data_IF_083778135805
#
_entry.id   IF_083778135805
#
_cell.length_a   1.000
_cell.length_b   1.000
_cell.length_c   1.000
_cell.angle_alpha   90.00
_cell.angle_beta   90.00
_cell.angle_gamma   90.00
#
_symmetry.space_group_name_H-M   'P 1'
#
loop_
_entity.id
_entity.type
_entity.pdbx_description
1 polymer ?
#
# COMPACT_ATOMS: atom_id res chain seq x y z
N UNK A 1 -30.56 -34.50 -11.63
CA UNK A 1 -30.22 -33.05 -11.75
C UNK A 1 -28.95 -32.91 -12.47
N UNK A 2 -29.32 -32.10 -14.07
CA UNK A 2 -28.36 -31.68 -14.69
C UNK A 2 -28.04 -30.56 -14.17
N UNK A 3 -26.63 -30.28 -13.54
CA UNK A 3 -25.92 -29.00 -12.91
C UNK A 3 -26.01 -27.93 -14.43
N UNK A 4 -26.71 -27.07 -14.98
CA UNK A 4 -26.30 -25.93 -16.02
C UNK A 4 -25.13 -25.47 -15.61
N UNK A 5 -23.96 -26.28 -16.54
CA UNK A 5 -22.79 -25.35 -17.03
C UNK A 5 -22.60 -24.33 -16.55
N UNK A 6 -22.13 -23.33 -15.29
CA UNK A 6 -21.77 -22.15 -15.12
C UNK A 6 -20.87 -21.81 -15.94
N UNK A 7 -21.36 -20.51 -17.17
CA UNK A 7 -20.20 -20.03 -17.95
C UNK A 7 -18.89 -19.90 -16.94
N UNK A 8 -17.76 -20.04 -17.91
CA UNK A 8 -16.36 -20.10 -17.19
C UNK A 8 -15.95 -18.56 -17.38
N UNK A 9 -17.09 -18.02 -16.45
CA UNK A 9 -16.37 -16.42 -16.09
C UNK A 9 -14.98 -16.32 -16.20
N UNK A 10 -14.31 -15.60 -16.68
CA UNK A 10 -13.01 -15.16 -16.77
C UNK A 10 -12.37 -14.91 -15.18
N UNK A 11 -11.28 -15.57 -14.64
CA UNK A 11 -10.69 -15.77 -13.21
C UNK A 11 -10.78 -14.20 -13.07
N UNK A 12 -11.53 -14.02 -11.30
CA UNK A 12 -10.90 -12.86 -11.31
C UNK A 12 -9.86 -12.27 -11.11
N UNK A 13 -8.95 -13.34 -10.26
CA UNK A 13 -7.63 -12.92 -9.95
C UNK A 13 -6.33 -13.19 -11.35
N UNK A 14 -7.42 -13.32 -12.33
CA UNK A 14 -6.38 -13.27 -13.75
C UNK A 14 -5.65 -12.27 -13.82
N UNK A 15 -4.32 -11.89 -14.41
CA UNK A 15 -3.75 -10.75 -14.82
C UNK A 15 -3.63 -10.27 -16.43
N UNK A 16 -4.58 -11.13 -17.01
CA UNK A 16 -4.41 -11.08 -18.67
C UNK A 16 -5.82 -9.68 -18.60
N UNK A 17 -6.54 -9.18 -17.75
CA UNK A 17 -7.57 -8.11 -17.87
C UNK A 17 -6.65 -6.88 -17.64
N UNK A 18 -5.30 -6.75 -17.42
CA UNK A 18 -4.16 -5.88 -17.22
C UNK A 18 -3.20 -5.58 -18.23
N UNK A 19 -3.04 -4.34 -18.82
CA UNK A 19 -1.90 -3.99 -20.11
C UNK A 19 -0.82 -4.64 -19.40
N UNK A 20 0.20 -4.83 -20.18
CA UNK A 20 1.27 -5.05 -19.82
C UNK A 20 2.56 -4.15 -19.19
N UNK A 21 2.15 -2.49 -19.55
CA UNK A 21 2.79 -1.43 -18.49
C UNK A 21 1.71 -1.54 -17.24
N UNK A 22 0.30 -1.66 -17.10
CA UNK A 22 -0.01 -1.99 -15.45
C UNK A 22 0.67 -2.98 -15.31
N UNK A 23 0.96 -4.70 -15.82
CA UNK A 23 1.59 -5.57 -14.58
C UNK A 23 3.04 -5.00 -14.38
N UNK A 24 3.92 -4.22 -15.18
CA UNK A 24 5.00 -3.70 -15.07
C UNK A 24 4.72 -2.67 -14.11
N UNK A 25 3.91 -1.83 -13.73
CA UNK A 25 3.85 -1.08 -12.36
C UNK A 25 3.39 -1.63 -10.94
N UNK A 26 2.82 -2.54 -11.24
CA UNK A 26 1.97 -3.81 -9.94
C UNK A 26 3.63 -3.98 -9.69
N UNK A 27 4.14 -5.04 -10.86
CA UNK A 27 5.66 -5.57 -10.28
C UNK A 27 6.59 -4.97 -9.71
N UNK A 28 6.64 -3.31 -10.15
CA UNK A 28 7.67 -2.33 -9.69
C UNK A 28 6.91 -1.84 -8.05
N UNK A 29 6.32 -1.32 -7.93
CA UNK A 29 5.18 -0.79 -7.00
C UNK A 29 5.39 -2.07 -5.84
N UNK A 30 5.63 -3.73 -6.17
CA UNK A 30 5.11 -4.81 -5.17
C UNK A 30 6.79 -4.77 -4.55
N UNK A 31 7.89 -4.77 -5.90
CA UNK A 31 9.24 -4.48 -5.73
C UNK A 31 9.87 -3.67 -3.98
N UNK A 32 9.39 -2.29 -4.74
CA UNK A 32 10.07 -1.72 -3.71
C UNK A 32 9.07 -1.59 -2.25
N UNK A 33 7.82 -1.73 -1.87
CA UNK A 33 7.14 -2.03 -0.35
C UNK A 33 7.73 -3.22 -0.33
N UNK A 34 8.44 -4.61 -1.14
CA UNK A 34 9.20 -5.38 0.03
C UNK A 34 10.39 -4.71 0.16
N UNK A 35 11.20 -3.97 -0.46
CA UNK A 35 12.33 -3.67 -0.34
C UNK A 35 12.15 -2.27 1.38
N UNK A 36 10.91 -1.72 1.29
CA UNK A 36 10.92 -1.09 2.07
C UNK A 36 10.31 -1.84 3.78
N UNK A 37 9.29 -3.03 3.53
CA UNK A 37 9.13 -3.99 4.59
C UNK A 37 10.69 -5.03 5.23
N UNK A 38 11.53 -4.99 4.08
CA UNK A 38 13.00 -5.58 4.82
C UNK A 38 13.41 -4.44 5.46
N UNK A 39 13.55 -2.99 4.88
CA UNK A 39 14.42 -2.47 5.88
C UNK A 39 13.69 -2.03 7.03
N UNK A 40 12.19 -1.58 7.49
CA UNK A 40 11.44 -1.59 8.44
C UNK A 40 11.70 -2.84 9.38
N UNK A 41 11.93 -4.35 8.70
CA UNK A 41 11.64 -5.44 10.21
C UNK A 41 13.12 -5.80 10.11
N UNK A 42 14.14 -4.50 9.63
CA UNK A 42 15.80 -4.54 10.47
C UNK A 42 15.11 -3.67 11.29
N UNK A 43 14.59 -2.74 11.91
CA UNK A 43 14.17 -2.44 12.96
C UNK A 43 13.68 -2.15 13.76
N UNK A 44 12.46 -3.16 13.33
CA UNK A 44 10.63 -3.43 14.33
C UNK A 44 10.15 -4.65 13.76
N UNK A 45 9.82 -5.62 14.24
CA UNK A 45 9.16 -6.76 13.94
C UNK A 45 8.42 -6.58 12.43
N UNK A 46 8.46 -7.82 11.90
CA UNK A 46 7.34 -8.03 10.71
C UNK A 46 6.08 -7.28 10.29
N UNK A 47 4.87 -7.14 11.66
CA UNK A 47 4.00 -6.89 11.80
C UNK A 47 4.04 -5.11 11.56
N UNK A 48 5.09 -4.54 12.31
CA UNK A 48 4.88 -3.55 12.41
C UNK A 48 5.48 -2.61 11.01
N UNK A 49 6.55 -3.42 10.49
CA UNK A 49 6.93 -2.91 9.18
C UNK A 49 5.93 -3.21 8.03
N UNK A 50 4.81 -3.80 7.84
CA UNK A 50 3.75 -3.97 7.09
C UNK A 50 3.04 -3.00 7.70
N UNK A 51 2.62 -2.60 8.84
CA UNK A 51 1.58 -1.60 8.87
C UNK A 51 2.14 -0.23 8.58
N UNK A 52 3.68 -0.15 9.24
CA UNK A 52 4.34 1.45 8.29
C UNK A 52 4.42 1.22 6.90
N UNK A 53 4.56 0.35 5.52
CA UNK A 53 4.54 0.23 4.73
C UNK A 53 2.96 0.38 3.94
N UNK A 54 2.01 -0.15 4.98
CA UNK A 54 0.48 0.14 4.40
C UNK A 54 0.24 1.19 4.45
N UNK A 55 0.16 1.92 5.53
CA UNK A 55 -0.25 3.40 6.06
C UNK A 55 0.80 4.60 5.03
N UNK A 56 2.06 3.95 4.65
CA UNK A 56 2.39 5.18 3.97
C UNK A 56 1.40 4.80 2.57
N UNK A 57 1.65 4.07 1.46
CA UNK A 57 0.87 4.02 0.56
C UNK A 57 -0.77 4.05 0.54
N UNK A 58 -1.12 3.95 1.51
CA UNK A 58 -2.91 4.38 1.41
C UNK A 58 -3.06 5.84 2.09
N UNK A 59 -1.51 6.49 2.82
CA UNK A 59 -2.36 7.79 3.41
C UNK A 59 -2.03 8.76 2.00
N UNK A 60 -0.97 8.63 1.27
CA UNK A 60 -0.67 8.71 -0.25
C UNK A 60 -1.92 8.88 -1.30
N UNK A 61 -2.34 7.86 -1.15
CA UNK A 61 -3.50 7.84 -2.06
C UNK A 61 -4.53 8.55 -1.65
N UNK A 62 -4.97 8.43 0.10
CA UNK A 62 -5.99 9.34 0.23
C UNK A 62 -5.92 10.87 0.08
N UNK A 63 -4.66 11.61 -0.08
CA UNK A 63 -4.02 12.70 -0.44
C UNK A 63 -3.88 13.24 -1.67
N UNK A 64 -3.62 12.14 -2.51
CA UNK A 64 -3.11 13.18 -3.96
C UNK A 64 -4.10 12.02 -4.96
N UNK A 65 -5.69 11.56 -4.82
CA UNK A 65 -6.10 11.05 -5.33
C UNK A 65 -5.47 9.78 -6.36
N UNK A 66 -4.96 9.73 -6.19
CA UNK A 66 -4.00 8.40 -6.73
C UNK A 66 -3.24 7.04 -6.68
N UNK A 67 -2.32 6.27 -6.79
CA UNK A 67 -1.35 5.17 -5.92
C UNK A 67 -0.22 5.43 -6.71
N UNK A 68 0.72 5.67 -5.75
CA UNK A 68 2.36 6.24 -5.90
C UNK A 68 2.39 4.39 -6.58
N UNK A 69 3.39 4.89 -7.48
CA UNK A 69 4.16 3.96 -8.40
C UNK A 69 5.49 3.28 -7.29
N UNK A 70 5.70 3.89 -6.41
CA UNK A 70 6.79 3.62 -5.32
C UNK A 70 6.90 3.88 -3.84
N UNK A 71 7.03 2.91 -3.53
CA UNK A 71 6.77 3.37 -1.93
C UNK A 71 7.84 4.83 -1.68
N UNK A 72 9.09 5.07 -2.10
CA UNK A 72 9.67 6.01 -1.86
C UNK A 72 9.29 7.58 -2.35
N UNK A 73 8.00 7.23 -3.58
CA UNK A 73 7.31 8.41 -4.30
C UNK A 73 6.80 8.77 -3.35
N UNK A 74 5.57 7.62 -2.27
CA UNK A 74 5.21 7.93 -1.32
C UNK A 74 5.30 8.57 -0.42
N UNK A 75 6.70 8.21 0.31
CA UNK A 75 7.20 8.32 1.15
C UNK A 75 7.79 9.90 1.31
N UNK A 76 8.24 10.15 0.15
CA UNK A 76 8.55 11.51 0.06
C UNK A 76 7.52 12.29 -0.15
N UNK A 77 6.54 12.36 -0.76
CA UNK A 77 5.61 13.21 -1.07
C UNK A 77 4.70 13.67 0.15
N UNK A 78 4.58 12.38 1.12
CA UNK A 78 3.70 12.65 2.50
C UNK A 78 4.88 13.58 3.22
N UNK A 79 5.95 13.85 3.00
CA UNK A 79 7.30 14.66 4.11
C UNK A 79 7.08 13.65 5.61
N UNK A 80 8.11 14.64 5.92
CA UNK A 80 8.30 13.99 7.40
C UNK A 80 7.78 14.17 8.21
N UNK A 81 6.75 15.29 8.41
CA UNK A 81 5.88 15.33 9.83
C UNK A 81 4.70 13.93 9.43
N UNK A 82 4.10 13.50 8.46
CA UNK A 82 3.10 12.89 8.17
C UNK A 82 4.09 11.10 8.41
N UNK A 83 4.93 11.07 7.75
CA UNK A 83 5.79 9.53 7.65
C UNK A 83 6.37 9.32 8.68
N UNK A 84 6.51 9.99 9.88
CA UNK A 84 7.02 9.72 11.24
C UNK A 84 5.52 9.98 12.33
N UNK A 85 4.83 10.31 12.22
CA UNK A 85 3.65 10.12 12.67
C UNK A 85 3.07 8.48 12.41
N UNK A 86 3.35 8.31 11.22
CA UNK A 86 2.37 6.95 10.63
C UNK A 86 3.91 5.88 11.44
N UNK A 87 5.08 6.28 11.67
CA UNK A 87 5.61 5.34 12.00
C UNK A 87 6.06 5.35 13.69
N UNK A 88 5.64 6.27 14.33
CA UNK A 88 5.21 6.30 15.96
C UNK A 88 3.77 5.94 16.18
N UNK A 89 2.87 5.75 15.19
CA UNK A 89 1.81 5.28 15.47
C UNK A 89 1.53 3.81 15.21
N UNK A 90 2.72 2.71 14.53
CA UNK A 90 2.78 1.46 13.97
C UNK A 90 3.59 0.97 14.88
N UNK A 91 4.72 1.78 15.80
CA UNK A 91 5.21 0.87 17.10
C UNK A 91 4.33 0.96 17.96
N UNK A 92 3.81 2.07 18.36
CA UNK A 92 2.65 1.83 19.69
C UNK A 92 1.74 1.27 19.57
N UNK A 93 1.28 0.54 18.37
CA UNK A 93 0.16 -0.27 18.25
C UNK A 93 -1.21 0.68 17.80
N UNK A 94 -0.94 1.97 17.83
CA UNK A 94 -2.50 2.80 17.16
C UNK A 94 -2.45 3.27 16.07
N UNK A 95 -4.17 3.64 15.93
CA UNK A 95 -4.91 3.12 14.75
C UNK A 95 -4.23 4.69 13.39
N UNK A 96 -4.35 4.11 12.22
CA UNK A 96 -4.25 5.12 11.47
C UNK A 96 -4.56 6.21 11.39
N UNK A 97 -4.34 7.46 11.23
CA UNK A 97 -4.93 8.43 11.44
C UNK A 97 -6.07 8.22 10.38
N UNK A 98 -7.89 8.94 11.03
CA UNK A 98 -8.71 8.34 10.01
C UNK A 98 -8.55 10.07 9.25
N UNK A 99 -9.29 9.94 7.69
CA UNK A 99 -9.78 11.23 7.21
C UNK A 99 -10.12 12.07 7.77
N UNK A 100 -10.40 12.66 8.48
CA UNK A 100 -11.32 13.61 9.56
C UNK A 100 -9.90 14.44 10.28
N UNK A 101 -8.81 13.51 10.15
CA UNK A 101 -8.09 14.26 11.42
C UNK A 101 -6.80 14.76 10.51
N UNK A 102 -6.93 14.82 9.52
CA UNK A 102 -5.95 15.60 8.53
C UNK A 102 -5.81 16.94 9.09
N UNK A 103 -4.46 17.52 9.35
CA UNK A 103 -3.88 18.46 10.26
C UNK A 103 -4.93 19.73 9.61
N UNK A 104 -5.85 20.64 10.06
CA UNK A 104 -5.68 22.03 8.79
C UNK A 104 -4.56 22.75 9.01
N UNK A 105 -3.81 22.75 8.19
CA UNK A 105 -2.84 23.68 7.85
C UNK A 105 -2.83 25.19 8.11
#
# INVERSE_FOLDING_TARGET
MKFKSVENKANPFSLDHYTDEQKAVFKKRDETKKRAEEFFKAMYDQSTAWVIVANVMITYHNIYTGFAETFEQAWNALGYEITTDIVYRAVNNLPARGKKEEVKA
#
